data_IF_181674915058
#
_entry.id   IF_181674915058
#
_cell.length_a   1.000
_cell.length_b   1.000
_cell.length_c   1.000
_cell.angle_alpha   90.00
_cell.angle_beta   90.00
_cell.angle_gamma   90.00
#
_symmetry.space_group_name_H-M   'P 1'
#
loop_
_entity.id
_entity.type
_entity.pdbx_description
1 polymer ?
#
# COMPACT_ATOMS: atom_id res chain seq x y z
N UNK A 1 -14.15 1.86 -24.57
CA UNK A 1 -14.21 2.27 -23.27
C UNK A 1 -14.84 3.67 -23.15
N UNK A 2 -15.98 3.94 -23.96
CA UNK A 2 -16.73 5.34 -24.03
C UNK A 2 -17.80 5.13 -22.70
N UNK A 3 -18.24 3.75 -22.63
CA UNK A 3 -19.69 3.25 -21.82
C UNK A 3 -19.52 3.20 -20.61
N UNK A 4 -18.31 2.69 -20.04
CA UNK A 4 -17.69 2.67 -18.34
C UNK A 4 -17.03 3.66 -17.41
N UNK A 5 -17.57 4.79 -17.74
CA UNK A 5 -17.28 5.63 -16.75
C UNK A 5 -17.70 5.68 -15.37
N UNK A 6 -16.95 5.88 -14.25
CA UNK A 6 -17.32 5.71 -13.26
C UNK A 6 -18.10 6.63 -12.38
N UNK A 7 -19.16 6.17 -11.81
CA UNK A 7 -20.29 6.63 -11.50
C UNK A 7 -20.34 5.63 -10.20
N UNK A 8 -21.21 6.46 -8.92
CA UNK A 8 -21.26 6.33 -7.65
C UNK A 8 -22.53 4.90 -7.98
N UNK A 9 -22.53 3.96 -7.47
CA UNK A 9 -23.76 3.37 -7.17
C UNK A 9 -24.96 3.83 -6.79
N UNK A 10 -26.39 4.04 -7.56
CA UNK A 10 -27.48 4.65 -7.03
C UNK A 10 -27.03 6.55 -7.39
N UNK A 11 -26.10 7.17 -7.98
CA UNK A 11 -25.93 8.23 -7.81
C UNK A 11 -26.50 8.76 -9.65
N UNK A 12 -26.70 10.08 -9.81
CA UNK A 12 -26.90 10.76 -10.91
C UNK A 12 -25.68 10.58 -11.80
N UNK A 13 -25.97 10.22 -13.30
CA UNK A 13 -24.50 10.37 -13.56
C UNK A 13 -23.85 11.67 -14.15
N UNK A 14 -23.28 12.18 -13.39
CA UNK A 14 -23.18 13.76 -13.38
C UNK A 14 -21.72 13.94 -12.86
N UNK A 15 -20.76 14.90 -13.98
CA UNK A 15 -19.52 14.97 -13.88
C UNK A 15 -19.12 15.40 -12.47
N UNK A 16 -19.85 16.13 -11.57
CA UNK A 16 -19.52 16.65 -9.87
C UNK A 16 -19.33 15.14 -9.61
N UNK A 17 -19.52 13.94 -9.18
CA UNK A 17 -19.06 12.93 -8.72
C UNK A 17 -17.47 11.97 -9.03
N UNK A 18 -16.80 12.76 -10.16
CA UNK A 18 -15.71 12.04 -10.46
C UNK A 18 -14.92 12.56 -9.63
N UNK A 19 -14.42 12.60 -8.46
CA UNK A 19 -13.10 12.75 -8.05
C UNK A 19 -11.60 12.23 -8.42
N UNK A 20 -11.65 11.62 -9.43
CA UNK A 20 -10.43 11.06 -10.24
C UNK A 20 -10.43 11.20 -11.73
N UNK A 21 -9.29 11.41 -12.12
CA UNK A 21 -8.83 10.85 -13.47
C UNK A 21 -7.83 10.81 -13.76
N UNK A 22 -7.38 10.78 -15.06
CA UNK A 22 -6.04 10.27 -15.45
C UNK A 22 -5.57 10.88 -15.92
N UNK A 23 -4.17 11.16 -16.90
CA UNK A 23 -3.55 12.14 -17.35
C UNK A 23 -2.33 11.94 -18.42
N UNK A 24 -2.73 11.64 -19.77
CA UNK A 24 -1.65 11.08 -19.99
C UNK A 24 -1.79 11.61 -21.71
N UNK A 25 -0.24 11.01 -22.69
CA UNK A 25 -0.34 12.08 -23.76
C UNK A 25 -0.81 12.10 -24.88
N UNK A 26 -1.83 10.91 -24.76
CA UNK A 26 -2.88 10.57 -25.58
C UNK A 26 -4.50 10.51 -25.37
N UNK A 27 -4.88 11.45 -24.16
CA UNK A 27 -5.71 12.12 -23.85
C UNK A 27 -6.56 13.07 -24.72
N UNK A 28 -7.66 13.11 -24.93
CA UNK A 28 -8.49 14.18 -25.23
C UNK A 28 -8.25 15.71 -25.40
N UNK A 29 -7.49 16.24 -26.05
CA UNK A 29 -7.03 18.04 -25.83
C UNK A 29 -8.09 18.59 -25.31
N UNK A 30 -9.10 18.62 -25.02
CA UNK A 30 -10.28 19.42 -24.73
C UNK A 30 -10.60 19.21 -23.22
N UNK A 31 -10.82 17.55 -22.92
CA UNK A 31 -10.39 17.08 -21.37
C UNK A 31 -9.20 17.72 -20.97
N UNK A 32 -7.88 17.59 -21.16
CA UNK A 32 -6.42 18.07 -20.86
C UNK A 32 -6.83 19.34 -20.54
N UNK A 33 -7.08 20.37 -21.63
CA UNK A 33 -7.06 21.88 -21.43
C UNK A 33 -8.43 21.36 -20.08
N UNK A 34 -9.34 21.41 -20.35
CA UNK A 34 -10.27 21.39 -19.24
C UNK A 34 -9.95 20.93 -17.50
N UNK A 35 -8.72 19.79 -17.66
CA UNK A 35 -8.26 19.46 -16.55
C UNK A 35 -7.23 20.67 -15.84
N UNK A 36 -6.72 20.67 -16.52
CA UNK A 36 -5.63 21.80 -16.45
C UNK A 36 -5.93 23.45 -15.51
N UNK A 37 -6.67 23.58 -16.56
CA UNK A 37 -7.75 25.27 -16.38
C UNK A 37 -8.51 25.08 -14.79
N UNK A 38 -8.93 23.75 -14.43
CA UNK A 38 -9.49 23.84 -13.43
C UNK A 38 -8.56 23.31 -12.10
N UNK A 39 -7.55 23.02 -12.43
CA UNK A 39 -6.77 22.72 -11.37
C UNK A 39 -6.33 23.97 -11.32
N UNK A 40 -5.11 24.54 -12.26
CA UNK A 40 -4.99 26.04 -12.03
C UNK A 40 -5.57 27.04 -11.04
N UNK A 41 -6.93 27.25 -11.44
CA UNK A 41 -7.70 27.94 -10.60
C UNK A 41 -8.40 27.89 -9.65
N UNK A 42 -7.86 26.46 -9.47
CA UNK A 42 -8.14 25.75 -7.63
C UNK A 42 -9.58 25.39 -7.49
N UNK A 43 -9.98 25.01 -8.79
CA UNK A 43 -11.50 25.00 -8.42
C UNK A 43 -11.53 23.64 -9.05
N UNK A 44 -11.15 22.83 -8.85
CA UNK A 44 -11.01 21.57 -9.81
C UNK A 44 -11.84 20.37 -8.31
N UNK A 45 -12.67 19.45 -8.61
CA UNK A 45 -13.21 18.92 -7.56
C UNK A 45 -12.27 17.64 -7.81
N UNK A 46 -11.34 17.20 -8.47
CA UNK A 46 -10.34 16.11 -8.77
C UNK A 46 -9.32 16.03 -7.92
N UNK A 47 -9.82 14.83 -6.84
CA UNK A 47 -8.62 14.68 -5.61
C UNK A 47 -7.46 13.78 -6.22
N UNK A 48 -7.54 13.24 -6.91
CA UNK A 48 -6.61 11.93 -7.42
C UNK A 48 -6.55 12.33 -8.40
N UNK A 49 -5.16 12.38 -9.84
CA UNK A 49 -4.74 12.38 -10.60
C UNK A 49 -3.96 11.12 -11.28
N UNK A 50 -4.18 10.67 -11.64
CA UNK A 50 -3.28 9.53 -12.38
C UNK A 50 -2.20 10.14 -13.88
N UNK A 51 -1.20 10.04 -13.37
CA UNK A 51 -0.23 10.60 -14.26
C UNK A 51 0.92 9.83 -14.64
N UNK A 52 1.90 10.24 -15.97
CA UNK A 52 2.67 9.19 -16.57
C UNK A 52 3.90 10.36 -16.12
N UNK A 53 5.24 9.62 -16.47
CA UNK A 53 6.50 10.28 -16.53
C UNK A 53 6.61 11.63 -17.50
N UNK A 54 5.50 11.20 -18.64
CA UNK A 54 5.84 12.34 -19.75
C UNK A 54 4.68 13.73 -19.82
N UNK A 55 4.31 13.70 -17.70
CA UNK A 55 3.92 15.34 -17.80
C UNK A 55 4.99 15.86 -17.64
N UNK A 56 5.15 16.52 -18.86
CA UNK A 56 6.48 17.54 -18.48
C UNK A 56 5.99 18.65 -18.77
N UNK A 57 4.28 19.16 -18.14
CA UNK A 57 3.66 20.18 -18.02
C UNK A 57 3.96 21.66 -17.29
N UNK A 58 4.72 22.32 -17.64
CA UNK A 58 5.27 23.39 -16.65
C UNK A 58 3.84 24.28 -16.11
N UNK A 59 3.42 23.14 -15.47
CA UNK A 59 1.88 23.91 -15.15
C UNK A 59 2.42 23.85 -13.63
N UNK A 60 1.45 24.99 -12.87
CA UNK A 60 1.96 25.62 -11.70
C UNK A 60 0.90 25.08 -11.13
N UNK A 61 0.53 23.88 -10.62
CA UNK A 61 -0.25 23.73 -9.61
C UNK A 61 0.23 24.13 -7.92
N UNK A 62 -0.39 24.93 -7.32
CA UNK A 62 0.24 25.10 -5.63
C UNK A 62 0.19 23.98 -4.73
N UNK A 63 -0.81 23.49 -4.76
CA UNK A 63 -1.62 23.26 -3.31
C UNK A 63 -1.77 22.21 -3.63
N UNK A 64 -0.44 21.08 -4.63
CA UNK A 64 -0.14 19.65 -4.45
C UNK A 64 0.06 18.59 -2.83
N UNK A 65 -0.94 18.08 -2.51
CA UNK A 65 -0.90 17.88 -1.01
C UNK A 65 0.13 16.44 -1.12
N UNK A 66 -0.29 15.57 -2.34
CA UNK A 66 0.84 14.53 -2.22
C UNK A 66 1.37 14.09 -3.75
N UNK A 67 2.50 13.51 -4.00
CA UNK A 67 2.76 12.91 -5.18
C UNK A 67 3.23 11.54 -4.50
N UNK A 68 2.56 10.63 -5.68
CA UNK A 68 2.94 9.14 -5.25
C UNK A 68 3.25 8.42 -6.61
N UNK A 69 4.48 7.94 -6.47
CA UNK A 69 5.05 7.17 -7.40
C UNK A 69 5.13 5.68 -7.13
N UNK A 70 4.25 5.23 -8.34
CA UNK A 70 3.94 3.58 -8.28
C UNK A 70 5.39 3.33 -9.38
N UNK A 71 6.26 2.22 -8.90
CA UNK A 71 7.93 2.15 -9.35
C UNK A 71 8.27 3.14 -8.87
N UNK A 72 9.68 3.24 -8.96
CA UNK A 72 10.49 3.95 -8.63
C UNK A 72 11.19 4.85 -10.22
N UNK A 73 11.54 6.59 -10.18
CA UNK A 73 11.61 7.47 -11.35
C UNK A 73 13.28 6.63 -11.37
N UNK A 74 13.79 6.89 -13.03
CA UNK A 74 14.82 6.45 -13.76
C UNK A 74 15.90 7.03 -12.77
N UNK A 75 16.00 8.10 -13.02
CA UNK A 75 17.21 9.00 -12.15
C UNK A 75 16.47 10.24 -11.02
N UNK A 76 17.45 10.90 -10.57
CA UNK A 76 17.28 11.61 -9.10
C UNK A 76 16.94 12.63 -9.68
N UNK A 77 17.34 13.02 -10.52
CA UNK A 77 16.64 14.27 -11.30
C UNK A 77 14.81 14.33 -11.67
N UNK A 78 14.49 13.30 -12.35
CA UNK A 78 13.11 12.57 -12.54
C UNK A 78 12.52 13.09 -11.26
N UNK A 79 13.01 12.00 -10.30
CA UNK A 79 12.16 12.18 -8.93
C UNK A 79 12.10 13.76 -8.26
N UNK A 80 13.41 14.17 -8.52
CA UNK A 80 13.42 15.69 -7.59
C UNK A 80 12.39 16.24 -8.35
N UNK A 81 12.28 16.51 -9.88
CA UNK A 81 11.48 16.93 -10.50
C UNK A 81 9.72 16.93 -9.86
N UNK A 82 9.71 15.68 -10.31
CA UNK A 82 8.15 15.50 -10.09
C UNK A 82 7.78 15.77 -8.63
N UNK A 83 8.59 14.86 -7.54
CA UNK A 83 7.98 15.32 -6.07
C UNK A 83 8.18 16.31 -5.81
N UNK A 84 8.82 17.51 -6.52
CA UNK A 84 9.19 19.27 -6.23
C UNK A 84 7.65 19.84 -6.82
N UNK A 85 6.98 19.16 -7.27
CA UNK A 85 5.55 20.00 -7.93
C UNK A 85 4.33 19.71 -6.68
N UNK A 86 4.39 19.00 -5.32
CA UNK A 86 3.67 18.76 -4.06
C UNK A 86 4.20 20.25 -3.57
N UNK A 87 3.42 20.66 -2.74
CA UNK A 87 3.90 21.90 -1.51
C UNK A 87 4.24 23.11 -2.12
N UNK A 88 3.94 23.46 -2.84
CA UNK A 88 4.32 24.91 -3.96
C UNK A 88 4.06 25.87 -3.24
N UNK A 89 2.71 25.89 -2.22
CA UNK A 89 1.93 26.98 -1.02
C UNK A 89 2.78 27.25 -0.39
N UNK A 90 3.88 26.60 -0.20
CA UNK A 90 4.48 26.64 1.24
C UNK A 90 3.90 25.15 2.24
N UNK A 91 2.73 25.07 2.07
CA UNK A 91 2.19 24.04 2.69
C UNK A 91 2.97 22.66 3.23
N UNK A 92 2.53 21.82 4.34
CA UNK A 92 2.95 20.10 4.04
C UNK A 92 2.74 19.41 3.15
N UNK A 93 3.41 19.20 2.56
CA UNK A 93 3.30 17.78 1.77
C UNK A 93 3.97 16.80 1.63
N UNK A 94 3.70 15.64 0.88
CA UNK A 94 4.39 14.51 0.95
C UNK A 94 4.98 13.96 -0.34
N UNK A 95 5.96 13.26 -0.42
CA UNK A 95 6.61 12.49 -1.44
C UNK A 95 6.52 11.33 -1.44
N UNK A 96 5.78 10.44 -2.25
CA UNK A 96 5.81 8.91 -1.30
C UNK A 96 6.10 8.17 -2.79
N UNK A 97 7.37 7.17 -2.65
CA UNK A 97 7.52 6.34 -3.63
C UNK A 97 8.00 5.20 -3.27
N UNK A 98 6.64 4.34 -3.70
CA UNK A 98 6.44 2.98 -3.78
C UNK A 98 6.97 1.99 -4.63
N UNK A 99 7.97 0.84 -4.37
CA UNK A 99 8.86 0.52 -4.84
C UNK A 99 8.50 -1.28 -4.75
N UNK A 100 9.21 -2.16 -5.76
CA UNK A 100 9.67 -3.47 -4.84
C UNK A 100 10.65 -3.93 -5.16
N UNK A 101 11.00 -5.22 -5.73
CA UNK A 101 12.72 -5.93 -5.78
C UNK A 101 12.73 -6.02 -7.39
N UNK A 102 11.52 -6.30 -8.11
CA UNK A 102 11.84 -6.04 -9.55
C UNK A 102 11.87 -4.53 -9.99
N UNK A 103 11.56 -3.50 -9.40
CA UNK A 103 11.44 -2.21 -9.14
C UNK A 103 13.23 -1.63 -9.27
N UNK A 104 13.87 -2.39 -8.29
CA UNK A 104 15.01 -2.29 -7.93
C UNK A 104 16.25 -2.82 -8.73
N UNK A 105 15.85 -3.84 -9.23
CA UNK A 105 16.52 -4.78 -10.07
C UNK A 105 17.55 -4.24 -10.99
N UNK A 106 18.46 -5.17 -10.82
CA UNK A 106 19.88 -4.82 -11.44
C UNK A 106 19.79 -4.61 -13.14
N UNK A 107 18.96 -5.67 -13.32
CA UNK A 107 17.68 -5.99 -14.89
C UNK A 107 17.11 -4.67 -15.29
N UNK A 108 16.69 -3.95 -14.66
CA UNK A 108 16.03 -2.72 -15.04
C UNK A 108 16.76 -1.75 -15.72
N UNK A 109 17.00 -1.57 -16.94
CA UNK A 109 17.37 -0.83 -17.84
C UNK A 109 16.82 0.89 -17.55
N UNK A 110 18.10 1.68 -17.39
CA UNK A 110 17.54 3.05 -17.73
C UNK A 110 17.38 3.48 -16.16
N UNK A 111 17.03 2.50 -15.21
CA UNK A 111 17.51 3.39 -13.77
C UNK A 111 18.93 3.28 -13.11
N UNK A 112 19.08 4.23 -12.71
CA UNK A 112 20.70 5.09 -12.15
C UNK A 112 20.94 4.32 -10.81
N UNK A 113 22.04 4.16 -10.45
CA UNK A 113 22.53 3.37 -9.14
C UNK A 113 22.31 4.21 -8.24
N UNK A 114 22.43 5.29 -8.56
CA UNK A 114 22.00 6.58 -7.53
C UNK A 114 20.44 7.03 -7.08
N UNK A 115 19.46 6.33 -7.37
CA UNK A 115 18.44 6.28 -7.67
C UNK A 115 17.92 5.04 -7.35
N UNK A 116 18.90 3.93 -7.51
CA UNK A 116 18.48 2.68 -6.78
C UNK A 116 19.09 2.70 -5.05
N UNK A 117 19.97 3.47 -4.87
CA UNK A 117 20.58 3.27 -3.40
C UNK A 117 19.74 4.32 -2.89
N UNK A 118 18.83 5.51 -3.35
CA UNK A 118 18.74 6.67 -2.96
C UNK A 118 17.02 5.66 -2.38
N UNK A 119 16.65 4.92 -3.07
CA UNK A 119 15.28 3.82 -2.66
C UNK A 119 15.63 3.25 -1.11
N UNK A 120 16.45 2.37 -1.55
CA UNK A 120 17.14 1.45 -0.60
C UNK A 120 17.75 1.96 1.20
N UNK A 121 17.91 2.76 0.99
CA UNK A 121 19.06 3.68 2.18
C UNK A 121 18.18 3.77 3.05
N UNK A 122 18.56 3.67 4.43
CA UNK A 122 17.75 4.43 5.88
C UNK A 122 18.14 5.44 6.02
N UNK A 123 19.30 6.17 5.69
CA UNK A 123 19.43 7.76 5.88
C UNK A 123 18.85 8.52 5.81
N UNK A 124 18.75 9.46 6.26
CA UNK A 124 17.79 10.86 5.61
C UNK A 124 17.78 11.07 4.23
N UNK A 125 16.86 10.81 3.64
CA UNK A 125 16.63 11.05 2.37
C UNK A 125 16.62 12.79 1.87
N UNK A 126 16.31 14.18 2.32
CA UNK A 126 17.04 14.98 2.40
C UNK A 126 18.48 15.48 2.65
N UNK A 127 18.88 14.58 3.56
CA UNK A 127 20.42 14.75 3.32
C UNK A 127 21.21 14.62 1.97
N UNK A 128 20.49 13.24 1.05
CA UNK A 128 20.89 12.35 0.32
C UNK A 128 20.73 13.67 -0.79
N UNK A 129 19.38 14.18 -1.31
CA UNK A 129 19.02 15.00 -2.20
C UNK A 129 19.94 16.30 -2.04
N UNK A 130 20.51 16.70 -1.03
CA UNK A 130 21.42 17.76 -1.00
C UNK A 130 22.80 17.66 -1.47
N UNK A 131 23.29 16.41 -0.85
CA UNK A 131 24.38 15.98 -1.22
C UNK A 131 24.75 16.04 -2.19
N UNK A 132 23.67 15.07 -3.21
CA UNK A 132 23.63 15.02 -4.74
C UNK A 132 23.87 16.05 -5.59
N UNK A 133 23.01 17.11 -5.39
CA UNK A 133 22.56 18.69 -5.79
C UNK A 133 23.77 19.44 -5.65
N UNK A 134 25.05 18.82 -4.54
CA UNK A 134 25.74 19.38 -4.46
C UNK A 134 25.55 21.18 -3.10
N UNK A 135 24.57 20.99 -2.59
CA UNK A 135 24.15 22.13 -1.94
C UNK A 135 24.61 21.61 -0.39
N UNK A 136 24.82 22.52 0.14
CA UNK A 136 25.12 22.33 2.18
C UNK A 136 23.77 21.47 3.04
N UNK A 137 24.47 20.74 3.68
CA UNK A 137 22.93 20.23 4.42
C UNK A 137 23.47 21.35 5.30
N UNK A 138 21.85 22.27 5.64
CA UNK A 138 21.76 22.82 6.72
C UNK A 138 21.82 21.84 8.38
N UNK A 139 22.68 22.42 9.45
CA UNK A 139 22.73 21.78 10.44
C UNK A 139 21.02 22.39 11.46
N UNK A 140 20.16 20.94 11.92
CA UNK A 140 19.40 21.30 12.51
C UNK A 140 19.37 20.51 14.11
N UNK A 141 19.04 21.19 14.77
CA UNK A 141 19.47 20.59 16.63
C UNK A 141 17.51 20.61 16.49
N UNK A 142 17.09 19.45 16.02
CA UNK A 142 15.76 18.89 16.22
C UNK A 142 15.77 17.10 17.22
N UNK A 143 15.10 17.09 17.83
CA UNK A 143 15.69 15.57 18.26
C UNK A 143 14.75 14.14 17.29
N UNK A 144 14.25 14.92 16.37
CA UNK A 144 13.44 13.75 15.57
C UNK A 144 12.90 14.50 13.95
N UNK A 145 13.34 13.10 13.19
CA UNK A 145 13.10 13.17 11.93
C UNK A 145 12.09 13.44 11.43
N UNK A 146 11.75 14.52 11.19
CA UNK A 146 10.15 14.79 10.70
C UNK A 146 10.31 15.15 8.86
N UNK A 147 11.46 14.67 8.47
CA UNK A 147 11.33 15.17 6.91
C UNK A 147 11.18 14.18 6.00
N UNK A 148 11.75 12.45 6.67
CA UNK A 148 11.58 11.69 5.58
C UNK A 148 10.92 10.06 6.63
N UNK A 149 11.27 9.58 5.58
CA UNK A 149 10.76 7.99 6.62
C UNK A 149 12.05 7.26 7.36
N UNK A 150 13.15 8.52 7.61
CA UNK A 150 14.20 7.99 8.23
C UNK A 150 14.08 7.95 10.04
N UNK A 151 13.61 6.83 10.23
CA UNK A 151 13.24 6.66 11.64
C UNK A 151 13.59 5.17 12.14
N UNK A 152 14.09 5.67 13.61
CA UNK A 152 14.52 4.33 14.29
C UNK A 152 13.57 3.46 15.18
N UNK A 153 12.81 3.00 14.24
CA UNK A 153 11.79 2.16 15.58
C UNK A 153 12.35 0.68 15.42
N UNK A 154 11.73 -0.01 16.12
CA UNK A 154 11.38 -1.65 15.95
C UNK A 154 9.92 -2.23 15.87
N UNK A 155 9.29 -1.77 15.06
CA UNK A 155 7.65 -1.79 15.23
C UNK A 155 7.37 -2.69 13.66
N UNK A 156 7.06 -3.66 13.94
CA UNK A 156 6.11 -4.70 12.98
C UNK A 156 5.34 -4.14 12.19
N UNK A 157 4.82 -2.81 12.23
CA UNK A 157 3.60 -2.39 11.27
C UNK A 157 4.15 -0.65 11.07
N UNK A 158 5.25 -0.59 11.32
CA UNK A 158 5.97 0.33 10.16
C UNK A 158 5.66 0.97 8.82
N UNK A 159 4.67 1.51 8.82
CA UNK A 159 3.79 1.81 7.29
C UNK A 159 5.41 2.34 6.26
N UNK A 160 6.45 2.45 7.31
CA UNK A 160 7.89 3.07 6.40
C UNK A 160 9.09 2.49 6.51
N UNK A 161 8.48 0.82 7.16
CA UNK A 161 9.80 -0.02 7.54
C UNK A 161 9.11 -1.11 7.16
N UNK A 162 10.14 -1.81 5.79
CA UNK A 162 10.17 -3.23 4.97
C UNK A 162 8.59 -3.72 4.37
N UNK A 163 8.68 -3.35 3.14
CA UNK A 163 8.43 -3.67 2.06
C UNK A 163 8.95 -4.65 1.36
N UNK A 164 10.54 -4.56 2.23
CA UNK A 164 11.42 -5.19 1.28
C UNK A 164 12.21 -6.53 2.26
N UNK A 165 12.09 -6.68 3.28
CA UNK A 165 12.16 -7.87 4.13
C UNK A 165 12.01 -9.34 4.25
N UNK A 166 10.67 -9.33 3.17
CA UNK A 166 9.95 -10.72 3.35
C UNK A 166 10.87 -12.04 2.30
N UNK A 167 11.99 -11.69 2.27
CA UNK A 167 12.93 -13.04 1.74
C UNK A 167 14.45 -13.36 2.61
N UNK A 168 13.97 -13.50 4.32
CA UNK A 168 15.02 -13.83 5.31
C UNK A 168 14.10 -15.27 5.50
N UNK A 169 14.59 -16.37 5.52
CA UNK A 169 14.35 -17.53 5.92
C UNK A 169 14.25 -17.11 7.25
N UNK A 170 13.08 -18.17 8.04
CA UNK A 170 13.15 -18.44 9.35
C UNK A 170 13.80 -19.54 10.08
N UNK A 171 14.86 -19.32 10.19
CA UNK A 171 15.77 -20.17 11.21
C UNK A 171 15.29 -19.96 12.37
N UNK A 172 15.07 -21.45 13.18
CA UNK A 172 14.90 -21.53 14.24
C UNK A 172 14.88 -20.35 15.25
N UNK A 173 13.47 -20.64 16.31
CA UNK A 173 13.63 -20.21 17.74
C UNK A 173 12.33 -21.07 18.47
N UNK A 174 12.91 -21.81 19.37
CA UNK A 174 12.12 -22.05 20.11
C UNK A 174 11.57 -21.56 21.50
N UNK A 175 10.55 -22.70 22.06
CA UNK A 175 10.11 -22.43 23.33
C UNK A 175 9.54 -20.61 23.90
N UNK A 176 8.70 -20.60 24.81
CA UNK A 176 8.14 -21.33 25.66
C UNK A 176 6.60 -20.55 26.15
N UNK A 177 5.67 -21.84 27.13
CA UNK A 177 4.79 -22.16 28.02
C UNK A 177 3.41 -21.75 28.32
N UNK A 178 2.63 -22.30 27.95
CA UNK A 178 1.27 -22.35 28.54
C UNK A 178 0.91 -22.00 30.10
N UNK A 179 0.15 -20.75 30.53
CA UNK A 179 -0.62 -21.12 31.64
C UNK A 179 -2.39 -21.01 31.68
N UNK A 180 -2.54 -21.85 32.38
CA UNK A 180 -4.32 -21.95 32.12
C UNK A 180 -4.87 -21.10 33.33
N UNK A 181 -6.26 -20.81 33.07
CA UNK A 181 -6.85 -20.12 33.74
C UNK A 181 -8.07 -20.44 33.50
N UNK A 182 -9.05 -20.96 34.36
CA UNK A 182 -10.64 -21.55 34.53
C UNK A 182 -11.69 -20.43 34.39
N UNK A 183 -12.95 -21.09 33.86
CA UNK A 183 -14.63 -21.07 34.30
C UNK A 183 -15.03 -19.43 33.66
N UNK A 184 -16.54 -19.64 33.45
CA UNK A 184 -17.71 -20.76 33.15
C UNK A 184 -18.77 -20.36 32.00
N UNK A 185 -19.04 -21.39 31.61
CA UNK A 185 -20.02 -21.42 31.01
C UNK A 185 -21.52 -20.40 30.14
N UNK A 186 -21.93 -20.46 28.95
CA UNK A 186 -23.06 -20.06 28.75
C UNK A 186 -23.55 -21.34 27.78
N UNK A 187 -24.96 -21.51 27.35
CA UNK A 187 -24.96 -22.59 26.76
C UNK A 187 -25.69 -22.68 25.40
N UNK A 188 -25.14 -22.55 24.56
CA UNK A 188 -25.40 -23.43 23.60
C UNK A 188 -24.31 -23.90 22.47
N UNK A 189 -24.75 -24.96 21.86
CA UNK A 189 -23.46 -25.91 21.35
C UNK A 189 -23.03 -25.35 20.35
N UNK A 190 -22.34 -24.29 20.23
CA UNK A 190 -21.20 -23.90 20.15
C UNK A 190 -20.27 -24.45 19.83
N UNK A 191 -19.86 -25.69 18.95
CA UNK A 191 -18.64 -26.50 18.62
C UNK A 191 -17.43 -25.47 19.07
N UNK A 192 -16.62 -25.52 20.06
CA UNK A 192 -15.25 -24.95 19.91
C UNK A 192 -14.41 -25.76 19.45
N UNK A 193 -13.23 -25.00 18.87
CA UNK A 193 -12.17 -25.74 18.48
C UNK A 193 -11.09 -26.09 19.12
N UNK A 194 -10.38 -27.16 19.52
CA UNK A 194 -9.54 -27.44 20.67
C UNK A 194 -8.15 -26.50 19.64
N UNK A 195 -6.94 -26.41 20.58
CA UNK A 195 -5.53 -25.90 20.68
C UNK A 195 -5.37 -26.50 19.54
N UNK A 196 -5.34 -27.91 18.88
CA UNK A 196 -4.48 -28.46 17.95
C UNK A 196 -5.59 -27.87 16.44
N UNK A 197 -7.08 -27.92 16.66
CA UNK A 197 -7.44 -27.40 15.43
C UNK A 197 -7.42 -25.61 15.05
N UNK A 198 -7.26 -25.21 15.72
CA UNK A 198 -6.71 -23.65 15.81
C UNK A 198 -5.55 -23.76 15.30
N UNK A 199 -4.67 -24.19 15.68
CA UNK A 199 -3.32 -24.61 15.00
C UNK A 199 -3.12 -24.68 13.76
N UNK A 200 -3.35 -25.74 13.26
CA UNK A 200 -3.42 -26.08 11.97
C UNK A 200 -4.36 -25.26 11.02
N UNK A 201 -5.44 -24.57 11.31
CA UNK A 201 -6.22 -23.43 10.72
C UNK A 201 -5.29 -22.58 10.85
N UNK A 202 -4.73 -21.76 11.55
CA UNK A 202 -3.95 -21.19 11.62
C UNK A 202 -2.59 -21.06 10.47
N UNK A 203 -2.20 -22.25 10.99
CA UNK A 203 -0.96 -22.48 9.92
C UNK A 203 -1.33 -22.56 8.31
N UNK A 204 -2.38 -23.30 8.05
CA UNK A 204 -3.06 -23.07 6.75
C UNK A 204 -2.90 -22.28 5.85
N UNK A 205 -3.89 -21.36 6.60
CA UNK A 205 -4.37 -19.36 6.59
C UNK A 205 -2.99 -18.47 6.27
N UNK A 206 -2.04 -18.91 7.32
CA UNK A 206 -1.10 -18.07 6.74
C UNK A 206 -0.25 -19.33 5.81
N UNK A 207 0.31 -19.89 5.52
CA UNK A 207 0.56 -20.60 4.16
C UNK A 207 -0.41 -20.01 2.93
N UNK A 208 -1.52 -20.09 2.84
CA UNK A 208 -2.67 -19.68 2.18
C UNK A 208 -2.08 -18.09 1.19
N UNK A 209 -2.06 -17.33 2.75
CA UNK A 209 -1.65 -15.85 2.76
C UNK A 209 0.01 -15.82 1.95
N UNK A 210 0.58 -16.49 2.36
CA UNK A 210 2.16 -16.87 1.67
C UNK A 210 1.87 -16.97 0.31
N UNK A 211 0.89 -17.69 0.03
CA UNK A 211 0.45 -18.25 -1.37
C UNK A 211 0.11 -16.89 -2.52
N UNK A 212 -0.61 -15.84 -1.73
CA UNK A 212 -1.43 -14.39 -2.66
C UNK A 212 -0.49 -13.68 -2.54
N UNK A 213 1.29 -13.92 -2.12
CA UNK A 213 2.24 -12.55 -2.43
C UNK A 213 1.82 -12.73 -4.13
N UNK A 214 1.87 -12.07 -4.65
CA UNK A 214 1.82 -11.82 -6.25
C UNK A 214 3.64 -12.15 -7.02
N UNK A 215 3.42 -13.58 -7.47
CA UNK A 215 4.42 -13.46 -8.45
C UNK A 215 4.80 -12.26 -9.46
N UNK A 216 3.56 -11.38 -9.67
CA UNK A 216 3.66 -10.55 -10.64
C UNK A 216 4.70 -9.25 -10.38
N UNK A 217 4.90 -8.68 -11.33
CA UNK A 217 5.66 -7.16 -11.61
C UNK A 217 5.11 -5.73 -10.97
N UNK A 218 3.40 -6.31 -10.43
CA UNK A 218 2.60 -5.13 -10.45
C UNK A 218 2.15 -4.67 -8.80
N UNK A 219 2.74 -5.49 -7.94
CA UNK A 219 2.10 -5.42 -6.40
C UNK A 219 3.20 -4.37 -5.79
N UNK A 220 2.18 -3.70 -5.15
CA UNK A 220 2.82 -2.69 -4.13
C UNK A 220 2.11 -2.50 -2.61
N UNK A 221 2.88 -3.01 -1.49
CA UNK A 221 2.90 -2.85 -0.38
C UNK A 221 2.80 -4.90 -0.12
N UNK A 222 2.97 -5.14 1.10
CA UNK A 222 2.86 -6.16 1.58
C UNK A 222 2.10 -7.03 1.72
N UNK A 223 1.59 -8.27 1.67
CA UNK A 223 0.21 -8.96 1.19
C UNK A 223 -1.02 -8.55 1.49
N UNK A 224 -0.94 -7.85 3.25
CA UNK A 224 -2.23 -7.70 3.57
C UNK A 224 -2.84 -6.25 3.16
N UNK A 225 -1.98 -5.65 2.83
CA UNK A 225 -2.11 -4.34 1.72
C UNK A 225 -2.56 -4.71 -0.09
N UNK A 226 -2.01 -5.78 -0.32
CA UNK A 226 -2.07 -5.94 -1.84
C UNK A 226 -3.18 -6.51 -2.09
N UNK A 227 -3.55 -8.03 -0.96
CA UNK A 227 -4.52 -8.49 -1.38
C UNK A 227 -6.15 -8.14 -0.32
N UNK A 228 -5.68 -7.51 1.00
CA UNK A 228 -6.67 -7.32 1.76
C UNK A 228 -6.45 -8.73 3.08
N UNK A 229 -5.68 -10.16 2.59
CA UNK A 229 -5.24 -10.85 3.84
C UNK A 229 -4.60 -10.69 4.73
N UNK A 230 -4.90 -9.58 5.65
CA UNK A 230 -4.08 -9.56 6.73
C UNK A 230 -4.14 -10.49 7.71
N UNK A 231 -3.29 -10.65 9.23
CA UNK A 231 -3.11 -11.33 9.84
C UNK A 231 -4.34 -11.05 11.19
N UNK A 232 -4.69 -10.07 11.11
CA UNK A 232 -6.33 -10.02 12.10
C UNK A 232 -7.25 -10.82 11.49
N UNK A 233 -7.52 -10.59 9.77
CA UNK A 233 -8.59 -11.16 9.36
C UNK A 233 -7.92 -13.15 9.31
N UNK A 234 -6.84 -13.43 9.60
CA UNK A 234 -6.65 -14.77 10.23
C UNK A 234 -7.37 -14.84 11.29
N UNK A 235 -6.95 -14.25 12.64
CA UNK A 235 -7.75 -14.21 13.65
C UNK A 235 -8.88 -14.29 13.78
N UNK A 236 -9.43 -12.94 13.04
CA UNK A 236 -11.59 -13.37 13.01
C UNK A 236 -11.73 -14.43 12.38
N UNK A 237 -10.69 -15.35 11.37
CA UNK A 237 -11.71 -16.31 11.01
C UNK A 237 -11.45 -17.29 11.68
N UNK A 238 -10.67 -17.69 12.65
CA UNK A 238 -10.32 -18.81 13.87
C UNK A 238 -11.15 -18.62 14.96
N UNK A 239 -11.51 -17.07 15.39
CA UNK A 239 -12.96 -16.93 15.91
C UNK A 239 -14.00 -17.13 16.26
N UNK A 240 -14.28 -17.44 14.43
CA UNK A 240 -15.63 -18.04 13.71
C UNK A 240 -15.41 -18.92 13.25
N UNK A 241 -14.86 -20.16 12.84
CA UNK A 241 -14.30 -20.82 12.15
C UNK A 241 -15.21 -21.95 12.22
N UNK A 242 -15.36 -22.57 13.60
CA UNK A 242 -16.54 -23.59 14.12
C UNK A 242 -18.05 -23.24 13.69
N UNK A 243 -18.65 -22.05 13.01
CA UNK A 243 -19.53 -21.66 12.94
C UNK A 243 -19.76 -20.91 11.62
N UNK A 244 -18.54 -21.06 10.58
CA UNK A 244 -18.65 -20.91 9.13
C UNK A 244 -19.65 -21.78 8.44
N UNK A 245 -20.93 -21.51 7.77
CA UNK A 245 -21.43 -22.84 7.15
C UNK A 245 -21.35 -22.42 5.26
N UNK A 246 -20.75 -21.20 4.66
CA UNK A 246 -20.60 -21.24 3.65
C UNK A 246 -19.53 -20.17 3.27
N UNK A 247 -19.47 -20.48 1.73
CA UNK A 247 -18.91 -19.46 1.40
C UNK A 247 -19.00 -17.99 1.30
N UNK A 248 -20.74 -17.79 1.26
CA UNK A 248 -21.59 -16.78 1.32
C UNK A 248 -21.87 -16.22 2.96
N UNK A 249 -21.38 -17.02 4.28
CA UNK A 249 -21.27 -16.82 5.27
C UNK A 249 -19.57 -16.32 5.61
N UNK A 250 -18.58 -16.39 4.91
CA UNK A 250 -17.64 -16.11 4.58
C UNK A 250 -17.80 -14.51 4.60
N UNK A 251 -18.38 -14.12 3.17
CA UNK A 251 -18.39 -13.05 2.67
C UNK A 251 -19.46 -12.27 3.23
N UNK A 252 -19.83 -12.76 4.09
CA UNK A 252 -20.87 -11.69 5.26
C UNK A 252 -20.55 -11.04 6.41
N UNK A 253 -19.71 -12.19 6.89
CA UNK A 253 -19.41 -12.38 8.90
C UNK A 253 -17.96 -11.70 8.73
N UNK A 254 -17.21 -11.81 8.01
CA UNK A 254 -15.64 -11.64 7.62
C UNK A 254 -15.23 -10.24 6.35
N UNK A 255 -14.35 -9.22 6.56
CA UNK A 255 -13.78 -8.49 6.05
C UNK A 255 -13.37 -8.98 4.60
N UNK A 256 -14.21 -9.82 3.89
CA UNK A 256 -13.17 -10.75 3.03
C UNK A 256 -14.24 -10.04 1.62
N UNK A 257 -13.15 -9.38 0.55
CA UNK A 257 -14.05 -8.71 -0.66
C UNK A 257 -13.62 -9.52 -1.83
N UNK A 258 -13.16 -11.04 -1.67
CA UNK A 258 -12.43 -11.35 -3.18
C UNK A 258 -13.34 -13.11 -2.91
N UNK A 259 -14.07 -13.47 -3.66
CA UNK A 259 -14.62 -14.81 -3.21
C UNK A 259 -13.84 -15.65 -3.67
N UNK A 260 -12.74 -15.77 -4.02
CA UNK A 260 -11.50 -16.69 -3.96
C UNK A 260 -11.23 -16.76 -2.70
N UNK A 261 -10.92 -15.43 -1.77
CA UNK A 261 -10.51 -15.93 -0.54
C UNK A 261 -11.27 -16.27 0.63
N UNK A 262 -12.58 -15.94 0.23
CA UNK A 262 -13.51 -16.60 0.80
C UNK A 262 -13.94 -18.40 0.75
N UNK A 263 -14.02 -18.84 -0.59
CA UNK A 263 -13.57 -19.84 -0.79
C UNK A 263 -12.23 -20.78 -0.50
N UNK A 264 -10.90 -20.41 -0.18
CA UNK A 264 -10.19 -21.00 0.35
C UNK A 264 -10.21 -20.52 1.92
N UNK A 265 -10.64 -19.61 2.18
CA UNK A 265 -11.25 -19.54 3.76
C UNK A 265 -11.57 -20.63 4.55
N UNK A 266 -13.32 -21.02 3.45
CA UNK A 266 -14.36 -21.93 4.18
C UNK A 266 -13.25 -22.86 3.32
N UNK A 267 -13.03 -23.29 2.48
CA UNK A 267 -12.02 -25.04 2.51
C UNK A 267 -11.07 -24.87 3.76
N UNK A 268 -10.63 -24.36 3.92
CA UNK A 268 -9.67 -24.41 5.26
C UNK A 268 -10.01 -24.37 6.47
N UNK A 269 -11.30 -23.51 6.78
CA UNK A 269 -12.05 -23.71 8.26
C UNK A 269 -12.68 -25.50 8.68
N UNK A 270 -13.41 -25.64 7.23
CA UNK A 270 -14.39 -26.69 6.98
C UNK A 270 -14.09 -28.06 7.12
N UNK A 271 -12.55 -28.08 7.20
CA UNK A 271 -11.82 -29.75 7.61
C UNK A 271 -11.92 -30.06 9.23
N UNK A 272 -12.94 -29.12 9.99
CA UNK A 272 -12.90 -29.25 11.33
C UNK A 272 -13.75 -28.95 11.60
#
# INVERSE_FOLDING_TARGET
MKDEQYHPIGAATIAKNRLFSQFHAQYPDHERERIVKSLVQGVSIIQVLFVTVAFGIGIDIKDIRQVIHIGVPYTMEEYYQEAGRCGRDGQPSKAIVYFNSYDISKGRKHLTDTMRNYVQQKNCKRKFILNYFGHKIPERDLPEHTCCDSHQCTCDDCLLSDVAMLLVDPEDSNDATCNSSTHLEDMSVHRVLNEQEISIIRKQLEQYRLTLHGQGRSCVGGITLATGFSFELIDNVIEQAATLKSVEDVMLRLPVFSRTHAEAIFDIASQF
#
